data_IF_024466225760
#
_entry.id   IF_024466225760
#
_cell.length_a   1.000
_cell.length_b   1.000
_cell.length_c   1.000
_cell.angle_alpha   90.00
_cell.angle_beta   90.00
_cell.angle_gamma   90.00
#
_symmetry.space_group_name_H-M   'P 1'
#
loop_
_entity.id
_entity.type
_entity.pdbx_description
1 polymer ?
#
# COMPACT_ATOMS: atom_id res chain seq x y z
N UNK A 1 -15.07 4.10 -29.66
CA UNK A 1 -14.37 3.49 -28.54
C UNK A 1 -14.61 2.36 -27.68
N UNK A 2 -14.49 1.51 -27.58
CA UNK A 2 -14.95 -0.18 -26.62
C UNK A 2 -14.71 0.34 -25.23
N UNK A 3 -15.62 -0.14 -24.29
CA UNK A 3 -15.59 0.19 -22.69
C UNK A 3 -14.08 -1.06 -22.23
N UNK A 4 -14.51 -2.08 -22.84
CA UNK A 4 -13.62 -3.33 -22.49
C UNK A 4 -12.14 -2.38 -22.99
N UNK A 5 -11.79 -1.90 -24.12
CA UNK A 5 -10.28 -1.52 -24.10
C UNK A 5 -9.58 -0.66 -23.61
N UNK A 6 -10.90 0.57 -23.01
CA UNK A 6 -10.29 1.15 -22.03
C UNK A 6 -10.23 0.56 -20.86
N UNK A 7 -11.15 -0.36 -20.61
CA UNK A 7 -10.75 -0.98 -19.21
C UNK A 7 -9.48 -1.81 -19.20
N UNK A 8 -9.30 -2.43 -20.02
CA UNK A 8 -7.85 -3.29 -20.53
C UNK A 8 -7.02 -2.44 -20.18
N UNK A 9 -6.76 -1.13 -21.15
CA UNK A 9 -5.68 -0.20 -21.13
C UNK A 9 -5.26 0.30 -19.61
N UNK A 10 -6.70 0.76 -19.06
CA UNK A 10 -6.15 0.98 -17.09
C UNK A 10 -5.41 0.13 -16.57
N UNK A 11 -5.85 -1.31 -16.89
CA UNK A 11 -5.16 -2.13 -15.48
C UNK A 11 -3.76 -2.40 -16.24
N UNK A 12 -3.20 -2.26 -17.87
CA UNK A 12 -2.23 -2.67 -18.10
C UNK A 12 -1.21 -1.00 -18.19
N UNK A 13 -1.80 0.14 -17.72
CA UNK A 13 -1.20 1.09 -17.06
C UNK A 13 -0.73 0.84 -15.69
N UNK A 14 -1.77 0.26 -15.52
CA UNK A 14 -1.57 0.72 -13.61
C UNK A 14 -0.19 -0.01 -13.48
N UNK A 15 -0.35 -1.32 -14.44
CA UNK A 15 0.69 -2.69 -13.86
C UNK A 15 2.13 -2.27 -14.51
N UNK A 16 2.00 -1.12 -15.52
CA UNK A 16 3.41 -0.49 -15.99
C UNK A 16 3.62 0.30 -14.82
N UNK A 17 2.71 1.44 -14.45
CA UNK A 17 3.38 2.42 -13.17
C UNK A 17 3.87 1.17 -11.76
N UNK A 18 3.09 0.11 -11.74
CA UNK A 18 3.29 -0.39 -10.15
C UNK A 18 5.02 -1.30 -10.53
N UNK A 19 4.99 -1.32 -11.79
CA UNK A 19 6.56 -2.27 -12.22
C UNK A 19 7.29 -1.17 -11.77
N UNK A 20 7.17 -0.14 -12.96
CA UNK A 20 8.04 1.09 -12.52
C UNK A 20 8.68 1.30 -10.96
N UNK A 21 7.61 1.41 -10.14
CA UNK A 21 8.28 1.49 -8.65
C UNK A 21 8.93 0.23 -8.18
N UNK A 22 8.48 -0.55 -8.64
CA UNK A 22 9.20 -1.99 -8.03
C UNK A 22 10.51 -1.68 -8.66
N UNK A 23 10.66 -1.98 -10.30
CA UNK A 23 12.00 -1.74 -10.63
C UNK A 23 12.87 -0.26 -10.19
N UNK A 24 12.64 0.58 -10.19
CA UNK A 24 13.29 1.49 -10.25
C UNK A 24 13.66 2.12 -8.74
N UNK A 25 11.95 2.63 -8.10
CA UNK A 25 12.00 3.10 -6.84
C UNK A 25 13.24 2.55 -6.34
N UNK A 26 13.72 3.78 -5.13
CA UNK A 26 14.27 3.53 -4.03
C UNK A 26 14.49 3.69 -3.08
N UNK A 27 12.54 3.65 -2.40
CA UNK A 27 12.20 3.52 -0.95
C UNK A 27 12.02 1.75 -1.18
N UNK A 28 12.34 0.79 -0.08
CA UNK A 28 12.36 -0.03 -0.30
C UNK A 28 10.88 -0.51 0.19
N UNK A 29 10.22 0.14 1.07
CA UNK A 29 8.84 -0.15 1.64
C UNK A 29 8.09 0.02 0.67
N UNK A 30 8.01 1.67 -0.37
CA UNK A 30 7.25 1.63 -1.23
C UNK A 30 7.16 0.40 -2.65
N UNK A 31 8.74 -0.07 -2.73
CA UNK A 31 9.17 -1.11 -3.42
C UNK A 31 7.71 -2.26 -2.93
N UNK A 32 7.82 -3.05 -1.74
CA UNK A 32 7.11 -4.08 -1.64
C UNK A 32 5.52 -3.88 -1.71
N UNK A 33 5.16 -3.16 -1.53
CA UNK A 33 3.77 -2.49 -1.17
C UNK A 33 3.36 -2.15 -2.78
N UNK A 34 4.15 -1.72 -3.40
CA UNK A 34 3.57 -2.07 -5.02
C UNK A 34 3.51 -3.54 -5.78
N UNK A 35 4.50 -4.16 -5.20
CA UNK A 35 4.15 -5.72 -4.95
C UNK A 35 3.52 -6.12 -5.02
N UNK A 36 3.22 -6.06 -3.77
CA UNK A 36 1.65 -6.52 -3.39
C UNK A 36 0.87 -5.76 -3.90
N UNK A 37 0.57 -4.90 -4.64
CA UNK A 37 -0.53 -4.40 -5.47
C UNK A 37 -0.72 -5.28 -6.81
N UNK A 38 0.80 -5.21 -7.31
CA UNK A 38 1.06 -6.02 -8.58
C UNK A 38 0.17 -7.30 -8.59
N UNK A 39 0.37 -8.06 -7.35
CA UNK A 39 -0.20 -9.69 -7.38
C UNK A 39 -1.16 -9.91 -7.05
N UNK A 40 -2.31 -8.64 -6.37
CA UNK A 40 -3.17 -8.76 -6.25
C UNK A 40 -4.44 -7.99 -7.33
N UNK A 41 -4.34 -6.85 -7.80
CA UNK A 41 -4.98 -6.09 -8.45
C UNK A 41 -6.05 -6.78 -9.61
N UNK A 42 -5.20 -7.70 -10.30
CA UNK A 42 -6.33 -8.68 -10.81
C UNK A 42 -7.29 -9.49 -10.37
N UNK A 43 -7.27 -9.19 -8.71
CA UNK A 43 -8.61 -9.84 -8.44
C UNK A 43 -10.02 -9.33 -8.43
N UNK A 44 -9.57 -7.21 -9.31
CA UNK A 44 -10.70 -6.56 -8.93
C UNK A 44 -10.68 -6.59 -10.52
N UNK A 45 -12.08 -5.93 -10.92
CA UNK A 45 -12.48 -5.25 -12.30
C UNK A 45 -11.39 -4.20 -12.56
N UNK A 46 -12.03 -3.36 -11.97
CA UNK A 46 -11.34 -1.81 -12.06
C UNK A 46 -9.56 -2.20 -11.14
N UNK A 47 -8.54 -1.40 -11.14
CA UNK A 47 -7.08 -1.36 -10.50
C UNK A 47 -7.56 -0.33 -9.21
N UNK A 48 -8.28 0.52 -9.76
CA UNK A 48 -8.37 1.45 -8.76
C UNK A 48 -9.42 0.73 -7.45
N UNK A 49 -9.86 -0.61 -7.65
CA UNK A 49 -11.04 -0.62 -6.71
C UNK A 49 -10.26 -1.46 -5.95
N UNK A 50 -8.93 -1.83 -6.20
CA UNK A 50 -7.90 -2.02 -5.16
C UNK A 50 -7.45 -1.38 -3.87
N UNK A 51 -7.47 0.02 -4.80
CA UNK A 51 -6.73 0.98 -3.65
C UNK A 51 -7.59 1.57 -2.80
N UNK A 52 -8.96 1.35 -3.48
CA UNK A 52 -10.02 2.20 -2.35
C UNK A 52 -10.30 1.00 -1.38
N UNK A 53 -10.39 -0.55 -1.71
CA UNK A 53 -11.23 -1.57 -0.96
C UNK A 53 -10.11 -1.67 0.37
N UNK A 54 -8.61 -1.21 -0.19
CA UNK A 54 -7.63 -1.64 1.15
C UNK A 54 -7.36 -0.69 2.19
N UNK A 55 -7.50 1.15 1.20
CA UNK A 55 -7.24 2.03 1.67
C UNK A 55 -8.22 2.58 2.82
N UNK A 56 -9.84 2.07 2.18
CA UNK A 56 -11.31 2.26 3.14
C UNK A 56 -11.26 1.37 3.84
N UNK A 57 -10.53 0.15 3.60
CA UNK A 57 -11.55 -1.39 5.02
C UNK A 57 -9.92 -1.46 5.15
N UNK A 58 -8.68 -1.29 5.09
CA UNK A 58 -7.73 -1.49 5.72
C UNK A 58 -7.19 -3.30 5.98
N UNK A 59 -7.41 -4.01 7.23
CA UNK A 59 -7.47 -4.99 8.19
C UNK A 59 -8.79 -5.64 7.47
N UNK A 60 -9.78 -5.30 7.14
CA UNK A 60 -10.68 -5.98 7.14
C UNK A 60 -10.73 -6.05 5.47
N UNK A 61 -9.80 -5.75 4.50
CA UNK A 61 -10.10 -6.15 3.34
C UNK A 61 -9.49 -7.83 3.48
N UNK A 62 -10.41 -8.39 2.51
CA UNK A 62 -10.38 -9.73 2.38
C UNK A 62 -8.95 -10.43 2.20
N UNK A 63 -8.72 -9.75 1.22
CA UNK A 63 -7.12 -10.38 0.63
C UNK A 63 -6.26 -10.00 1.34
N UNK A 64 -5.68 -8.56 1.20
CA UNK A 64 -4.44 -8.05 1.89
C UNK A 64 -4.61 -7.87 3.14
N UNK A 65 -5.84 -7.79 3.97
CA UNK A 65 -5.94 -7.71 5.43
C UNK A 65 -5.55 -8.87 5.96
N UNK A 66 -5.98 -10.40 5.26
CA UNK A 66 -5.98 -11.36 5.46
C UNK A 66 -3.77 -11.58 5.77
N UNK A 67 -3.71 -11.75 4.72
CA UNK A 67 -1.84 -11.24 4.09
C UNK A 67 -1.31 -10.83 5.46
N UNK A 68 -1.48 -9.22 5.38
CA UNK A 68 -0.64 -8.65 6.20
C UNK A 68 -1.11 -8.79 7.24
N UNK A 69 -1.78 -8.83 8.10
CA UNK A 69 -2.65 -8.84 9.45
C UNK A 69 -2.13 -10.13 10.05
N UNK A 70 -2.80 -11.26 9.44
CA UNK A 70 -2.67 -12.27 10.25
C UNK A 70 -1.67 -13.25 10.04
N UNK A 71 -0.69 -13.14 8.97
CA UNK A 71 0.65 -13.83 8.61
C UNK A 71 1.89 -13.85 8.51
N UNK A 72 1.71 -12.04 7.99
CA UNK A 72 2.85 -11.34 7.61
C UNK A 72 3.22 -9.88 8.58
N UNK A 73 2.50 -9.83 9.50
CA UNK A 73 2.85 -8.19 10.39
C UNK A 73 4.19 -8.60 10.80
N UNK A 74 4.71 -9.69 11.25
CA UNK A 74 5.92 -9.53 12.29
C UNK A 74 7.12 -9.53 11.34
N UNK A 75 6.70 -10.09 9.87
CA UNK A 75 8.15 -10.54 9.30
C UNK A 75 8.26 -8.78 8.46
N UNK A 76 6.71 -8.42 7.66
CA UNK A 76 6.69 -6.86 7.57
C UNK A 76 7.34 -5.66 7.91
N UNK A 77 6.92 -6.05 9.24
CA UNK A 77 7.69 -4.79 10.10
C UNK A 77 9.31 -4.99 10.34
N UNK A 78 9.39 -6.22 10.45
CA UNK A 78 10.78 -6.53 10.69
C UNK A 78 11.81 -6.32 9.67
N UNK A 79 11.10 -6.54 8.04
CA UNK A 79 11.90 -6.44 7.13
C UNK A 79 11.86 -4.52 6.81
N UNK A 80 10.80 -4.15 7.22
CA UNK A 80 10.76 -2.41 7.01
C UNK A 80 10.89 -1.55 7.87
N UNK A 81 11.10 -2.33 8.87
CA UNK A 81 11.17 -1.43 10.51
C UNK A 81 11.76 -0.47 10.21
N UNK A 82 13.13 0.38 9.70
CA UNK A 82 13.38 1.48 9.81
C UNK A 82 12.84 2.55 8.79
N UNK A 83 12.16 2.00 7.15
CA UNK A 83 11.64 2.92 6.39
C UNK A 83 9.82 3.22 7.36
N UNK A 84 9.89 2.52 7.98
CA UNK A 84 8.15 2.20 8.41
C UNK A 84 8.19 3.11 10.11
N UNK A 85 9.26 2.75 10.78
CA UNK A 85 9.62 4.24 11.79
C UNK A 85 10.00 5.82 11.17
N UNK A 86 10.77 5.59 10.22
CA UNK A 86 10.64 7.07 9.93
C UNK A 86 10.18 7.52 9.57
N UNK A 87 9.21 6.87 8.58
CA UNK A 87 7.81 7.94 8.30
C UNK A 87 6.77 7.86 9.22
N UNK A 88 6.77 6.89 10.71
CA UNK A 88 6.44 7.31 11.77
C UNK A 88 6.53 8.76 12.82
N UNK A 89 7.56 8.55 12.71
CA UNK A 89 8.51 10.10 12.68
C UNK A 89 8.15 11.35 12.58
N UNK A 90 8.32 11.59 10.64
CA UNK A 90 8.00 12.50 10.06
C UNK A 90 6.65 12.62 10.24
N UNK A 91 5.54 11.78 10.48
CA UNK A 91 4.14 12.47 10.90
C UNK A 91 3.97 12.57 11.93
N UNK A 92 4.66 12.00 13.01
CA UNK A 92 4.95 12.95 14.43
C UNK A 92 5.30 14.57 14.22
N UNK A 93 6.18 14.82 14.03
CA UNK A 93 6.86 15.84 13.02
C UNK A 93 6.10 16.79 12.68
N UNK A 94 5.58 16.59 11.82
CA UNK A 94 4.14 17.16 10.96
C UNK A 94 3.04 17.43 12.28
N UNK A 95 2.85 17.02 13.16
CA UNK A 95 1.61 17.20 14.03
C UNK A 95 0.92 16.39 12.78
N UNK A 96 0.55 15.27 12.14
CA UNK A 96 -0.28 14.13 11.99
C UNK A 96 -0.76 13.15 12.08
N UNK A 97 0.08 12.67 13.13
CA UNK A 97 0.02 11.72 14.15
C UNK A 97 0.55 12.46 15.67
N UNK A 98 -0.45 11.82 16.88
CA UNK A 98 -0.24 12.20 18.14
C UNK A 98 0.67 10.66 18.85
N UNK A 99 1.60 10.96 18.99
CA UNK A 99 2.24 9.61 19.86
C UNK A 99 1.09 8.97 20.90
N UNK A 100 1.21 7.61 20.70
CA UNK A 100 0.16 6.53 21.66
C UNK A 100 1.03 5.55 21.76
N UNK A 101 1.08 4.74 23.12
CA UNK A 101 1.57 3.77 23.26
C UNK A 101 1.05 2.57 22.22
N UNK A 102 -0.15 2.61 22.19
CA UNK A 102 0.16 1.54 21.13
C UNK A 102 0.44 1.28 20.01
N UNK A 103 0.77 2.44 19.12
CA UNK A 103 1.55 2.90 18.03
C UNK A 103 2.69 2.03 18.06
N UNK A 104 3.41 1.41 18.80
CA UNK A 104 4.44 0.95 19.91
C UNK A 104 4.32 -0.57 19.16
N UNK A 105 3.30 -1.27 18.92
CA UNK A 105 2.92 -2.25 18.56
C UNK A 105 3.54 -2.77 17.09
N UNK A 106 3.39 -4.04 16.61
CA UNK A 106 4.62 -4.14 15.49
C UNK A 106 3.04 -4.34 14.47
N UNK A 107 2.46 -4.82 15.36
CA UNK A 107 1.31 -5.32 14.00
C UNK A 107 0.53 -3.72 13.63
N UNK A 108 0.28 -2.88 14.74
CA UNK A 108 -0.16 -1.55 13.93
C UNK A 108 1.02 -1.18 13.62
N UNK A 109 2.05 -0.85 13.68
CA UNK A 109 3.12 -0.34 12.66
C UNK A 109 3.38 -0.70 11.56
N UNK A 110 3.07 -2.25 11.48
CA UNK A 110 2.86 -2.91 10.49
C UNK A 110 2.09 -2.80 8.93
N UNK A 111 0.83 -2.25 9.70
CA UNK A 111 -0.04 -1.34 8.89
C UNK A 111 -0.40 -0.02 8.70
N UNK A 112 0.25 0.42 9.45
CA UNK A 112 0.75 2.05 9.68
C UNK A 112 1.89 2.16 8.13
N UNK A 113 2.77 1.24 8.13
CA UNK A 113 3.34 1.46 7.31
C UNK A 113 3.29 0.81 5.98
N UNK A 114 2.11 0.03 5.15
CA UNK A 114 1.47 -0.50 4.39
C UNK A 114 0.47 0.10 4.19
N UNK A 115 -0.11 0.85 4.79
CA UNK A 115 -1.25 1.84 4.20
C UNK A 115 -0.73 3.12 3.92
N UNK A 116 0.36 3.60 4.79
CA UNK A 116 1.18 4.73 3.80
C UNK A 116 1.65 4.76 2.63
N UNK A 117 2.22 3.41 2.86
CA UNK A 117 3.16 3.43 1.27
C UNK A 117 1.79 3.26 0.72
N UNK A 118 1.06 2.98 0.58
CA UNK A 118 -0.29 2.64 -0.88
C UNK A 118 -0.97 3.88 -1.07
N UNK A 119 -0.96 4.81 0.25
CA UNK A 119 -1.80 6.18 -0.40
C UNK A 119 -0.58 7.03 -0.76
N UNK A 120 0.59 6.52 -0.46
CA UNK A 120 1.76 7.80 -1.58
C UNK A 120 1.82 7.25 -3.02
N UNK A 121 1.50 6.35 -2.95
CA UNK A 121 1.59 5.23 -4.06
C UNK A 121 0.39 5.89 -5.10
N UNK A 122 -0.84 5.45 -4.61
CA UNK A 122 -2.03 6.29 -4.74
C UNK A 122 -1.90 7.40 -5.19
N UNK A 123 -1.81 8.48 -4.45
CA UNK A 123 -0.94 10.25 -5.08
C UNK A 123 -0.48 10.24 -5.84
N UNK A 124 0.60 9.32 -6.07
CA UNK A 124 1.55 9.92 -7.36
C UNK A 124 1.30 9.32 -8.29
N UNK A 125 0.16 8.35 -8.34
CA UNK A 125 -0.39 7.74 -9.89
C UNK A 125 -1.92 8.75 -10.12
N UNK A 126 -2.28 9.79 -9.12
CA UNK A 126 -3.49 10.25 -9.09
C UNK A 126 -4.58 9.35 -9.00
N UNK A 127 -4.60 8.47 -8.06
CA UNK A 127 -5.84 7.98 -8.02
C UNK A 127 -6.57 8.35 -6.90
N UNK A 128 -7.73 8.03 -7.03
CA UNK A 128 -8.64 8.50 -6.06
C UNK A 128 -9.19 7.57 -5.33
N UNK A 129 -9.45 7.87 -4.23
CA UNK A 129 -9.74 6.75 -2.88
C UNK A 129 -10.95 7.20 -1.47
#
# INVERSE_FOLDING_TARGET
>A
MNTMNTMNNNMETMRGHLNNIVTYGTNALKCRVAQIALDHIDEYEDPQDYFKDVLQNGCQSGIVGELIYFYQTKEFFKDYCDDILELYKHYVEEGIIIPQAEHMDSNWLAWFGFEEALRMIAEDLGIEY
#
